data_IF_761412046494
#
_entry.id   IF_761412046494
#
_cell.length_a   1.000
_cell.length_b   1.000
_cell.length_c   1.000
_cell.angle_alpha   90.00
_cell.angle_beta   90.00
_cell.angle_gamma   90.00
#
_symmetry.space_group_name_H-M   'P 1'
#
loop_
_entity.id
_entity.type
_entity.pdbx_description
1 polymer ?
#
# COMPACT_ATOMS: atom_id res chain seq x y z
N UNK A 1 -3.80 14.90 -13.92
CA UNK A 1 -4.14 13.65 -13.60
C UNK A 1 -4.18 13.20 -12.05
N UNK A 2 -5.02 13.49 -11.02
CA UNK A 2 -5.07 13.20 -9.67
C UNK A 2 -4.30 11.73 -9.38
N UNK A 3 -3.12 11.37 -9.58
CA UNK A 3 -2.57 9.84 -9.22
C UNK A 3 -3.41 9.63 -7.81
N UNK A 4 -4.36 8.30 -7.98
CA UNK A 4 -5.33 7.72 -6.27
C UNK A 4 -4.24 7.16 -5.51
N UNK A 5 -3.11 7.11 -6.27
CA UNK A 5 -2.44 6.26 -5.49
C UNK A 5 -0.61 6.64 -5.09
N UNK A 6 -0.23 6.28 -4.48
CA UNK A 6 1.25 6.30 -3.70
C UNK A 6 2.23 5.80 -4.57
N UNK A 7 3.32 6.24 -5.40
CA UNK A 7 3.89 5.80 -5.96
C UNK A 7 5.35 5.10 -5.21
N UNK A 8 5.78 4.06 -5.92
CA UNK A 8 6.82 3.17 -5.34
C UNK A 8 7.87 4.20 -4.39
N UNK A 9 8.29 5.19 -4.88
CA UNK A 9 9.29 6.26 -4.71
C UNK A 9 8.83 6.75 -3.32
N UNK A 10 8.01 6.91 -3.45
CA UNK A 10 6.88 7.85 -2.35
C UNK A 10 6.71 6.86 -0.99
N UNK A 11 6.34 5.59 -1.15
CA UNK A 11 6.69 4.29 0.01
C UNK A 11 7.77 4.83 0.61
N UNK A 12 8.65 4.40 -0.78
CA UNK A 12 10.20 4.27 -0.43
C UNK A 12 11.05 5.45 0.20
N UNK A 13 10.46 6.57 0.19
CA UNK A 13 10.91 8.12 0.69
C UNK A 13 10.30 7.99 1.86
N UNK A 14 9.20 7.59 2.86
CA UNK A 14 8.10 7.36 3.60
C UNK A 14 8.60 5.70 4.74
N UNK A 15 10.14 5.06 3.92
CA UNK A 15 10.82 3.88 4.93
C UNK A 15 9.89 2.98 4.73
N UNK A 16 8.91 2.50 4.15
CA UNK A 16 8.17 1.32 3.70
C UNK A 16 9.19 0.52 2.80
N UNK A 17 9.12 -0.82 3.42
CA UNK A 17 10.38 -1.93 2.32
C UNK A 17 9.18 -2.70 1.34
N UNK A 18 9.77 -2.87 0.38
CA UNK A 18 8.28 -4.06 -0.10
C UNK A 18 8.63 -5.36 0.03
N UNK A 19 7.55 -5.97 0.07
CA UNK A 19 7.51 -7.13 1.35
C UNK A 19 7.81 -8.36 0.58
N UNK A 20 6.39 -8.89 -0.52
CA UNK A 20 6.53 -9.44 -2.02
C UNK A 20 5.14 -9.31 -3.01
N UNK A 21 5.11 -10.00 -3.66
CA UNK A 21 3.77 -9.77 -4.76
C UNK A 21 3.65 -11.44 -5.28
N UNK A 22 2.02 -11.33 -5.18
CA UNK A 22 1.53 -12.52 -5.79
C UNK A 22 0.62 -12.31 -7.02
N UNK A 23 0.64 -12.99 -7.93
CA UNK A 23 -0.08 -13.63 -9.21
C UNK A 23 -1.46 -13.78 -9.10
N UNK A 24 -2.29 -13.41 -9.68
CA UNK A 24 -3.53 -13.34 -9.35
C UNK A 24 -4.11 -14.51 -10.74
N UNK A 25 -5.44 -15.17 -10.30
CA UNK A 25 -5.52 -16.04 -11.19
C UNK A 25 -5.84 -15.42 -12.95
N UNK A 26 -6.47 -14.44 -13.27
CA UNK A 26 -6.86 -13.50 -14.61
C UNK A 26 -5.85 -12.64 -14.71
N UNK A 27 -4.31 -13.24 -14.91
CA UNK A 27 -2.95 -12.69 -15.13
C UNK A 27 -2.80 -11.29 -14.25
N UNK A 28 -3.37 -10.75 -13.40
CA UNK A 28 -3.39 -9.47 -12.34
C UNK A 28 -1.95 -10.22 -11.41
N UNK A 29 -2.02 -9.17 -10.35
CA UNK A 29 -0.73 -9.35 -10.04
C UNK A 29 -0.80 -8.16 -8.59
N UNK A 30 -0.62 -8.51 -7.14
CA UNK A 30 -0.48 -8.18 -6.30
C UNK A 30 0.79 -7.85 -5.90
N UNK A 31 1.50 -6.17 -5.35
CA UNK A 31 2.52 -5.81 -4.38
C UNK A 31 2.24 -4.99 -3.10
N UNK A 32 3.11 -5.48 -2.33
CA UNK A 32 2.45 -4.91 -0.79
C UNK A 32 3.67 -4.32 -0.67
N UNK A 33 3.42 -3.29 0.95
CA UNK A 33 4.95 -2.67 1.34
C UNK A 33 4.50 -2.48 2.84
N UNK A 34 5.32 -2.86 3.56
CA UNK A 34 5.20 -3.25 5.07
C UNK A 34 5.64 -2.18 5.66
N UNK A 35 5.88 -1.20 6.40
CA UNK A 35 6.35 -0.40 7.49
C UNK A 35 5.91 -0.55 8.84
N UNK A 36 7.07 -1.01 9.36
CA UNK A 36 6.95 -1.59 11.24
C UNK A 36 7.79 -0.35 11.85
N UNK A 37 7.21 0.36 13.19
CA UNK A 37 7.96 0.89 13.66
C UNK A 37 7.35 0.98 15.12
N UNK A 38 8.11 0.68 16.21
CA UNK A 38 7.16 0.39 17.45
C UNK A 38 6.71 -1.13 17.16
N UNK A 39 5.56 -1.49 18.20
CA UNK A 39 4.88 -2.42 18.29
C UNK A 39 3.40 -2.46 17.29
N UNK A 40 4.01 -1.20 16.05
CA UNK A 40 2.91 -1.38 14.89
C UNK A 40 3.58 -1.69 13.88
N UNK A 41 2.69 -2.11 12.98
CA UNK A 41 2.57 -2.34 11.24
C UNK A 41 1.51 -1.34 10.56
N UNK A 42 2.02 -1.42 9.36
CA UNK A 42 1.30 -0.64 8.53
C UNK A 42 1.42 -0.99 7.48
N UNK A 43 0.98 -1.72 6.79
CA UNK A 43 0.69 -2.51 5.16
C UNK A 43 -0.20 -1.81 3.98
N UNK A 44 1.02 -1.45 3.18
CA UNK A 44 0.07 -0.59 1.85
C UNK A 44 0.28 -2.25 0.65
N UNK A 45 -1.49 -2.66 0.43
CA UNK A 45 -1.07 -3.16 -1.01
C UNK A 45 -1.67 -2.68 -2.07
N UNK A 46 -1.22 -3.04 -3.57
CA UNK A 46 -1.64 -2.84 -4.69
C UNK A 46 -2.06 -3.77 -5.51
N UNK A 47 -2.92 -3.55 -6.49
CA UNK A 47 -3.67 -4.80 -7.25
C UNK A 47 -3.53 -4.02 -8.85
N UNK A 48 -3.03 -4.94 -9.22
CA UNK A 48 -2.99 -4.55 -10.97
C UNK A 48 -3.78 -6.02 -11.99
N UNK A 49 -3.99 -5.19 -12.95
CA UNK A 49 -4.37 -5.74 -14.18
C UNK A 49 -3.08 -6.35 -15.09
N UNK A 50 -3.09 -7.66 -15.79
CA UNK A 50 -2.02 -7.79 -16.21
C UNK A 50 -2.21 -6.49 -17.18
N UNK A 51 -0.72 -6.51 -17.65
CA UNK A 51 -0.17 -5.38 -18.23
C UNK A 51 0.04 -3.83 -17.23
N UNK A 52 0.44 -3.74 -16.03
CA UNK A 52 0.48 -2.92 -14.97
C UNK A 52 -0.44 -2.13 -14.80
N UNK A 53 -1.66 -2.46 -14.97
CA UNK A 53 -2.93 -1.27 -15.05
C UNK A 53 -3.15 -1.70 -13.32
N UNK A 54 -3.01 -0.26 -12.91
CA UNK A 54 -3.68 -0.35 -11.64
C UNK A 54 -5.49 -0.68 -11.62
N UNK A 55 -5.74 -1.89 -10.45
CA UNK A 55 -7.23 -1.38 -9.91
C UNK A 55 -7.57 -1.10 -8.63
N UNK A 56 -6.59 -1.18 -7.79
CA UNK A 56 -7.23 -1.07 -6.49
C UNK A 56 -5.70 -0.62 -5.43
N UNK A 57 -6.34 -0.36 -4.24
CA UNK A 57 -5.13 -0.42 -3.05
C UNK A 57 -6.25 -0.38 -1.60
N UNK A 58 -5.34 -1.34 -0.89
CA UNK A 58 -5.67 -1.56 0.59
C UNK A 58 -4.65 -0.98 1.40
N UNK A 59 -5.28 -0.81 2.71
CA UNK A 59 -4.34 -0.45 3.51
C UNK A 59 -4.56 -1.23 4.89
N UNK A 60 -3.78 -1.48 5.56
CA UNK A 60 -3.98 -2.30 6.76
C UNK A 60 -3.35 -1.96 8.20
N UNK A 61 -3.48 -1.78 9.52
CA UNK A 61 -2.58 -1.21 10.38
C UNK A 61 -3.15 -1.88 11.29
N UNK A 62 -1.79 -2.77 11.99
CA UNK A 62 -1.86 -3.82 13.17
C UNK A 62 -3.14 -4.92 12.28
N UNK A 63 -3.04 -5.43 11.29
CA UNK A 63 -3.65 -6.72 10.80
C UNK A 63 -5.15 -6.21 10.56
N UNK A 64 -6.07 -4.80 10.55
CA UNK A 64 -6.90 -4.31 10.39
C UNK A 64 -6.79 -3.81 8.77
N UNK A 65 -7.55 -4.17 8.22
CA UNK A 65 -8.16 -3.12 7.26
C UNK A 65 -8.88 -1.89 6.82
N UNK A 66 -8.21 -0.94 6.49
CA UNK A 66 -8.93 0.13 7.07
C UNK A 66 -9.62 0.62 6.05
N UNK A 67 -10.29 -0.70 5.35
CA UNK A 67 -11.51 -0.07 4.11
C UNK A 67 -11.24 0.81 3.07
N UNK A 68 -10.71 1.99 3.32
CA UNK A 68 -10.25 3.05 2.00
C UNK A 68 -9.84 2.12 0.96
N UNK A 69 -10.33 2.54 -0.56
CA UNK A 69 -10.01 2.39 -1.93
C UNK A 69 -9.02 3.62 -2.04
N UNK A 70 -8.83 4.31 -1.78
CA UNK A 70 -8.37 5.67 -2.02
C UNK A 70 -7.99 6.39 -0.49
N UNK A 71 -6.05 6.27 -0.36
CA UNK A 71 -5.61 7.05 0.34
C UNK A 71 -4.31 8.12 0.16
N UNK A 72 -4.12 9.42 0.43
CA UNK A 72 -3.35 10.38 0.18
C UNK A 72 -1.88 10.00 0.95
N UNK A 73 -1.02 10.52 0.59
CA UNK A 73 0.08 11.08 1.65
C UNK A 73 0.50 11.57 3.23
N UNK A 74 -1.03 12.19 2.93
CA UNK A 74 -1.43 12.63 4.17
C UNK A 74 -2.23 11.54 5.10
N UNK A 75 -3.19 10.98 4.55
CA UNK A 75 -3.78 9.79 5.12
C UNK A 75 -2.47 8.57 5.69
N UNK A 76 -1.54 8.43 5.28
CA UNK A 76 -0.25 7.49 5.16
C UNK A 76 0.53 8.46 6.50
N UNK A 77 0.81 9.48 6.45
CA UNK A 77 2.07 10.17 7.31
C UNK A 77 0.73 10.51 8.56
N UNK A 78 -0.52 10.54 8.74
CA UNK A 78 -1.28 10.00 10.04
C UNK A 78 -1.03 9.09 10.96
N UNK A 79 -0.96 7.90 10.27
CA UNK A 79 -1.09 6.72 10.43
C UNK A 79 0.31 6.75 11.05
N UNK A 80 1.65 6.84 10.32
CA UNK A 80 2.97 6.90 10.60
C UNK A 80 3.18 7.81 12.26
N UNK A 81 2.80 8.69 12.13
CA UNK A 81 2.61 9.37 13.68
C UNK A 81 2.27 8.56 14.38
N UNK A 82 0.37 7.87 14.30
CA UNK A 82 0.00 7.38 15.47
C UNK A 82 1.04 5.98 15.62
N UNK A 83 1.84 5.49 15.03
CA UNK A 83 2.42 4.41 15.17
C UNK A 83 3.93 4.72 16.37
#
# INVERSE_FOLDING_TARGET
MTTTHLTIEELTKMGFKELEGDALDNNGYYRWWGLQKNDSELHVTYVYEAGNKFLNAYLEFNGAALGKKNFSSIDINILIELM
#
